data_IF_577537833268
#
_entry.id   IF_577537833268
#
_cell.length_a   1.000
_cell.length_b   1.000
_cell.length_c   1.000
_cell.angle_alpha   90.00
_cell.angle_beta   90.00
_cell.angle_gamma   90.00
#
_symmetry.space_group_name_H-M   'P 1'
#
loop_
_entity.id
_entity.type
_entity.pdbx_description
1 polymer ?
#
# COMPACT_ATOMS: atom_id res chain seq x y z
N UNK A 1 2.87 1.12 11.11
CA UNK A 1 3.22 1.37 10.04
C UNK A 1 1.94 2.93 10.41
N UNK A 2 3.19 4.19 9.00
CA UNK A 2 2.20 4.92 9.60
C UNK A 2 1.54 5.55 8.77
N UNK A 3 0.54 6.42 8.97
CA UNK A 3 -0.49 6.87 8.27
C UNK A 3 -0.07 8.13 7.27
N UNK A 4 -0.05 7.58 5.85
CA UNK A 4 0.61 8.47 5.14
C UNK A 4 -0.50 10.09 4.90
N UNK A 5 -0.02 11.22 4.99
CA UNK A 5 -1.24 12.82 5.18
C UNK A 5 -1.57 12.65 3.57
N UNK A 6 -2.72 13.80 3.52
CA UNK A 6 -3.60 13.78 2.29
C UNK A 6 -2.49 14.67 1.30
N UNK A 7 -2.25 14.21 0.06
CA UNK A 7 -1.36 14.44 -0.56
C UNK A 7 -1.92 13.92 -2.57
N UNK A 8 -1.32 14.65 -3.52
CA UNK A 8 -1.27 14.38 -4.78
C UNK A 8 -0.05 13.30 -5.15
N UNK A 9 0.13 12.87 -6.16
CA UNK A 9 1.28 12.20 -7.15
C UNK A 9 2.03 12.34 -6.84
N UNK A 10 2.38 13.51 -7.48
CA UNK A 10 3.92 14.43 -7.76
C UNK A 10 4.10 14.50 -6.30
N UNK A 11 3.85 14.93 -4.99
CA UNK A 11 4.24 14.90 -4.07
C UNK A 11 4.78 13.55 -2.84
N UNK A 12 3.95 12.48 -3.30
CA UNK A 12 4.28 11.09 -3.32
C UNK A 12 5.79 10.41 -3.57
N UNK A 13 5.55 10.99 -5.04
CA UNK A 13 6.82 10.62 -5.23
C UNK A 13 8.02 11.49 -5.11
N UNK A 14 8.12 12.26 -4.52
CA UNK A 14 9.16 12.87 -3.80
C UNK A 14 9.32 12.58 -2.62
N UNK A 15 8.33 12.36 -1.70
CA UNK A 15 8.47 10.90 -0.50
C UNK A 15 8.99 10.09 -0.61
N UNK A 16 8.99 9.30 -1.79
CA UNK A 16 9.25 7.96 -1.70
C UNK A 16 10.46 7.58 -2.77
N UNK A 17 11.37 8.92 -2.62
CA UNK A 17 12.81 8.51 -3.30
C UNK A 17 13.42 8.01 -3.05
N UNK A 18 13.95 7.27 -1.75
CA UNK A 18 14.80 6.57 -1.21
C UNK A 18 14.39 5.35 -0.16
N UNK A 19 14.76 4.44 -1.06
CA UNK A 19 14.25 3.24 -0.46
C UNK A 19 13.04 2.36 -1.11
N UNK A 20 12.49 1.47 -0.17
CA UNK A 20 11.24 0.87 -1.13
C UNK A 20 10.50 0.83 0.12
N UNK A 21 9.12 1.68 -0.50
CA UNK A 21 7.82 1.63 0.35
C UNK A 21 6.72 1.12 0.05
N UNK A 22 6.27 1.00 0.86
CA UNK A 22 4.57 -0.31 0.49
C UNK A 22 3.55 1.07 1.02
N UNK A 23 2.52 1.06 0.08
CA UNK A 23 1.29 1.98 0.35
C UNK A 23 0.52 1.04 0.34
N UNK A 24 -0.72 0.93 1.98
CA UNK A 24 -1.42 -0.04 1.80
C UNK A 24 -2.95 1.01 2.06
N UNK A 25 -3.67 0.61 0.94
CA UNK A 25 -4.66 1.14 0.38
C UNK A 25 -5.99 0.75 1.07
N UNK A 26 -6.27 1.39 1.72
CA UNK A 26 -7.90 0.51 3.03
C UNK A 26 -8.73 1.70 3.21
N UNK A 27 -9.60 1.16 3.52
CA UNK A 27 -11.19 2.47 4.52
C UNK A 27 -11.46 1.37 5.60
N UNK A 28 -11.83 2.03 6.57
CA UNK A 28 -12.44 1.37 7.86
C UNK A 28 -13.62 1.11 7.62
N UNK A 29 -14.63 1.50 6.70
CA UNK A 29 -15.52 0.59 6.14
C UNK A 29 -15.14 -0.58 5.50
N UNK A 30 -14.28 -1.37 5.12
CA UNK A 30 -14.11 -2.09 4.29
C UNK A 30 -14.02 -3.76 4.79
N UNK A 31 -14.93 -4.13 5.13
CA UNK A 31 -14.57 -5.55 5.53
C UNK A 31 -13.20 -6.14 5.33
N UNK A 32 -13.01 -6.34 3.75
CA UNK A 32 -11.61 -7.33 3.21
C UNK A 32 -10.42 -6.45 3.79
N UNK A 33 -10.66 -5.10 3.83
CA UNK A 33 -9.66 -4.28 4.49
C UNK A 33 -9.13 -4.52 5.70
N UNK A 34 -10.74 -4.85 6.66
CA UNK A 34 -10.35 -5.12 8.12
C UNK A 34 -9.86 -6.44 8.09
N UNK A 35 -9.99 -7.33 7.26
CA UNK A 35 -9.73 -8.83 7.73
C UNK A 35 -8.13 -9.45 7.04
N UNK A 36 -7.37 -7.96 6.47
CA UNK A 36 -6.22 -8.21 6.41
C UNK A 36 -5.11 -7.49 7.41
N UNK A 37 -6.02 -6.47 8.15
CA UNK A 37 -5.21 -5.12 8.87
C UNK A 37 -4.35 -6.14 9.79
N UNK A 38 -5.33 -6.85 10.78
CA UNK A 38 -4.46 -7.64 11.65
C UNK A 38 -3.33 -8.01 11.31
N UNK A 39 -2.69 -8.64 10.24
CA UNK A 39 -1.95 -9.34 9.74
C UNK A 39 -0.45 -8.20 9.27
N UNK A 40 -1.23 -7.18 9.36
CA UNK A 40 -0.01 -6.16 8.97
C UNK A 40 1.23 -5.79 9.60
N UNK A 41 0.81 -5.95 11.17
CA UNK A 41 1.94 -5.96 11.43
C UNK A 41 3.19 -6.96 11.66
N UNK A 42 2.70 -8.47 11.40
CA UNK A 42 3.59 -9.54 11.17
C UNK A 42 3.97 -9.26 9.53
N UNK A 43 3.56 -8.83 8.64
CA UNK A 43 4.12 -8.49 7.31
C UNK A 43 4.94 -7.52 7.35
N UNK A 44 4.97 -6.26 8.22
CA UNK A 44 5.69 -5.04 8.58
C UNK A 44 7.17 -5.89 8.71
N UNK A 45 6.96 -6.86 9.68
CA UNK A 45 8.21 -7.39 10.41
C UNK A 45 9.13 -8.13 9.77
N UNK A 46 8.08 -9.28 8.89
CA UNK A 46 9.02 -10.12 7.76
C UNK A 46 9.63 -9.24 6.80
N UNK A 47 9.35 -8.03 6.52
CA UNK A 47 9.59 -7.22 5.52
C UNK A 47 10.09 -5.95 6.07
N UNK A 48 11.11 -5.79 6.91
CA UNK A 48 11.77 -4.50 7.96
C UNK A 48 11.99 -3.92 6.81
N UNK A 49 13.07 -4.09 5.91
CA UNK A 49 13.54 -3.64 5.44
C UNK A 49 12.69 -2.33 4.60
N UNK A 50 11.34 -2.60 4.33
CA UNK A 50 10.51 -1.86 3.68
C UNK A 50 9.68 -0.60 4.75
N UNK A 51 9.51 0.49 4.05
CA UNK A 51 8.85 1.40 4.74
C UNK A 51 6.92 1.32 4.20
N UNK A 52 6.59 1.17 5.17
CA UNK A 52 4.92 0.65 4.94
C UNK A 52 3.71 2.08 5.79
N UNK A 53 3.14 2.35 4.47
CA UNK A 53 2.26 3.35 4.50
C UNK A 53 0.67 2.76 4.76
N UNK A 54 0.14 3.41 5.82
CA UNK A 54 -1.23 3.38 5.48
C UNK A 54 -2.02 4.25 4.38
N UNK A 55 -2.82 4.23 3.29
CA UNK A 55 -3.20 5.24 2.90
C UNK A 55 -5.00 4.98 3.20
N UNK A 56 -5.47 5.48 3.81
CA UNK A 56 -7.03 6.00 3.58
C UNK A 56 -7.76 6.56 2.73
N UNK A 57 -7.99 5.89 1.57
CA UNK A 57 -8.44 5.78 0.44
C UNK A 57 -9.96 6.72 0.32
N UNK A 58 -10.32 7.02 1.27
CA UNK A 58 -11.60 7.89 1.72
C UNK A 58 -10.98 9.56 1.57
N UNK A 59 -9.98 9.20 2.44
CA UNK A 59 -8.92 11.14 2.96
C UNK A 59 -8.43 11.35 1.72
N UNK A 60 -7.85 10.21 1.02
CA UNK A 60 -6.59 10.36 0.09
C UNK A 60 -7.65 10.17 -1.47
N UNK A 61 -8.86 10.24 -2.11
CA UNK A 61 -9.53 10.20 -3.01
C UNK A 61 -8.65 10.28 -4.57
N UNK A 62 -8.02 11.84 -4.40
CA UNK A 62 -7.35 12.10 -5.74
C UNK A 62 -5.93 11.50 -5.76
N UNK A 63 -5.65 10.81 -4.83
CA UNK A 63 -4.20 10.40 -5.06
C UNK A 63 -4.88 8.76 -5.46
N UNK A 64 -5.52 8.20 -4.87
CA UNK A 64 -6.42 6.86 -5.38
C UNK A 64 -6.36 6.88 -7.13
N UNK A 65 -7.28 7.86 -7.46
CA UNK A 65 -7.09 8.57 -9.31
C UNK A 65 -6.05 8.68 -9.67
N UNK A 66 -5.24 9.39 -8.89
CA UNK A 66 -3.92 9.55 -9.57
C UNK A 66 -3.15 8.17 -9.97
N UNK A 67 -3.08 7.25 -8.77
CA UNK A 67 -2.59 6.07 -9.32
C UNK A 67 -3.43 5.35 -9.85
N UNK A 68 -4.18 5.57 -10.29
CA UNK A 68 -5.61 4.50 -10.87
C UNK A 68 -5.82 3.19 -10.02
N UNK A 69 -6.10 3.23 -8.75
CA UNK A 69 -6.62 2.55 -7.78
C UNK A 69 -7.39 2.69 -7.71
N UNK A 70 -8.40 1.21 -8.03
CA UNK A 70 -10.24 1.54 -7.86
C UNK A 70 -10.74 0.25 -7.35
N UNK A 71 -9.95 -0.15 -6.62
CA UNK A 71 -10.66 -1.54 -5.39
C UNK A 71 -9.34 -1.38 -4.13
N UNK A 72 -10.11 -1.97 -3.13
CA UNK A 72 -8.65 -2.14 -1.91
C UNK A 72 -9.62 -3.29 -1.22
N UNK A 73 -9.01 -4.00 -0.26
CA UNK A 73 -7.72 -3.73 0.30
C UNK A 73 -6.76 -3.58 -1.34
N UNK A 74 -6.01 -2.71 -1.17
CA UNK A 74 -4.94 -2.80 -2.47
C UNK A 74 -3.38 -2.06 -1.94
N UNK A 75 -2.36 -3.06 -2.31
CA UNK A 75 -0.97 -2.17 -2.45
C UNK A 75 -0.04 -1.95 -3.92
N UNK A 76 0.22 -1.26 -3.49
CA UNK A 76 1.25 -0.41 -4.85
C UNK A 76 2.81 -0.38 -3.74
N UNK A 77 3.92 -0.78 -4.35
CA UNK A 77 5.19 -0.80 -3.98
C UNK A 77 6.33 -0.03 -5.17
N UNK A 78 6.82 1.70 -4.42
CA UNK A 78 7.50 1.75 -5.17
C UNK A 78 8.80 1.99 -4.55
N UNK A 79 9.98 2.23 -5.66
CA UNK A 79 11.45 2.04 -4.86
C UNK A 79 12.14 3.01 -6.24
N UNK A 80 13.04 3.72 -5.13
CA UNK A 80 13.64 4.70 -5.51
C UNK A 80 12.98 6.11 -6.55
N UNK A 81 11.75 6.29 -5.89
CA UNK A 81 10.67 6.80 -6.59
C UNK A 81 9.76 6.74 -8.08
N UNK A 82 10.08 5.34 -7.94
CA UNK A 82 9.30 4.68 -9.24
C UNK A 82 8.55 3.12 -8.42
N UNK A 83 7.56 3.35 -9.54
CA UNK A 83 6.44 1.96 -9.03
C UNK A 83 7.35 1.00 -9.42
N UNK A 84 7.14 -0.06 -8.45
CA UNK A 84 8.34 -1.47 -9.34
C UNK A 84 6.74 -2.81 -8.97
N UNK A 85 5.63 -2.22 -8.68
CA UNK A 85 4.46 -3.63 -8.54
C UNK A 85 3.49 -2.94 -7.96
N UNK A 86 2.24 -3.53 -8.31
CA UNK A 86 1.22 -3.54 -7.64
C UNK A 86 0.33 -4.44 -7.50
N UNK A 87 -0.79 -4.69 -6.71
CA UNK A 87 -1.56 -5.54 -6.22
C UNK A 87 -3.15 -5.25 -5.54
N UNK A 88 -3.61 -4.96 -7.00
CA UNK A 88 -4.77 -4.20 -7.13
C UNK A 88 -5.97 -4.86 -7.22
N UNK A 89 -7.34 -4.89 -6.61
CA UNK A 89 -8.09 -5.43 -6.79
C UNK A 89 -9.10 -4.89 -5.82
N UNK A 90 -10.93 -5.88 -5.89
CA UNK A 90 -11.23 -5.40 -4.65
C UNK A 90 -11.17 -6.59 -4.30
N UNK A 91 -10.98 -7.59 -3.75
CA UNK A 91 -10.65 -9.09 -3.80
C UNK A 91 -9.96 -9.12 -2.07
N UNK A 92 -10.67 -9.73 -1.22
CA UNK A 92 -10.00 -9.93 -0.09
C UNK A 92 -8.71 -10.38 -0.24
N UNK A 93 -7.44 -10.33 0.42
CA UNK A 93 -6.14 -10.64 0.44
C UNK A 93 -5.64 -11.82 1.51
N UNK A 94 -4.71 -12.58 1.32
CA UNK A 94 -4.30 -13.34 2.82
C UNK A 94 -3.26 -12.75 3.15
N UNK A 95 -2.92 -12.77 4.42
CA UNK A 95 -1.23 -12.76 4.55
C UNK A 95 -0.31 -13.32 3.41
N UNK A 96 -0.48 -14.64 3.45
CA UNK A 96 -0.17 -15.51 2.42
C UNK A 96 0.35 -14.61 1.23
N UNK A 97 -0.66 -14.04 0.59
CA UNK A 97 -0.88 -13.83 -1.23
C UNK A 97 -0.18 -12.34 -0.89
N UNK A 98 -0.37 -11.48 -0.06
CA UNK A 98 0.86 -9.64 0.60
C UNK A 98 2.18 -10.55 0.31
N UNK A 99 2.62 -11.40 1.10
CA UNK A 99 3.82 -11.38 1.12
C UNK A 99 4.60 -12.19 0.00
N UNK A 100 3.79 -13.17 -0.61
CA UNK A 100 4.12 -13.49 -1.71
C UNK A 100 4.75 -12.53 -3.07
N UNK A 101 3.24 -11.52 -2.88
CA UNK A 101 3.61 -10.64 -3.87
C UNK A 101 5.09 -9.60 -3.61
N UNK A 102 5.05 -9.38 -2.51
CA UNK A 102 6.01 -8.53 -1.74
C UNK A 102 7.01 -8.84 -2.07
N UNK A 103 7.86 -10.38 -1.89
CA UNK A 103 8.46 -11.45 -2.23
C UNK A 103 9.15 -11.35 -3.80
N UNK A 104 7.88 -11.10 -4.80
CA UNK A 104 8.12 -11.80 -5.76
C UNK A 104 9.05 -10.19 -6.74
N UNK A 105 8.56 -8.92 -5.73
CA UNK A 105 9.39 -7.64 -6.51
C UNK A 105 10.76 -7.75 -6.37
N UNK A 106 11.25 -7.70 -7.62
CA UNK A 106 12.41 -7.21 -8.16
C UNK A 106 13.45 -5.96 -7.92
#
# INVERSE_FOLDING_TARGET
>A
MEKLPVMRENELLQRVQDGRYVLFFTADWCPDCQAIKPAMPAIEQDFSDDHFYLVDRDENLDLAADLNIFGIPSFVVFQDGQEIGRFVSKERKSKQQVEDFLRDLK
#
